data_IF_052588960334
#
_entry.id   IF_052588960334
#
_cell.length_a   1.000
_cell.length_b   1.000
_cell.length_c   1.000
_cell.angle_alpha   90.00
_cell.angle_beta   90.00
_cell.angle_gamma   90.00
#
_symmetry.space_group_name_H-M   'P 1'
#
loop_
_entity.id
_entity.type
_entity.pdbx_description
1 polymer ?
#
# COMPACT_ATOMS: atom_id res chain seq x y z
N UNK A 1 12.86 18.27 -3.19
CA UNK A 1 14.36 17.54 -2.78
C UNK A 1 14.04 16.96 -1.24
N UNK A 2 13.55 16.09 -1.29
CA UNK A 2 13.95 14.77 -0.01
C UNK A 2 14.36 13.27 -0.76
N UNK A 3 15.10 12.72 -0.35
CA UNK A 3 14.87 11.51 -0.98
C UNK A 3 14.91 9.96 -0.14
N UNK A 4 15.51 8.95 -0.65
CA UNK A 4 15.37 8.00 0.23
C UNK A 4 14.15 6.84 0.04
N UNK A 5 13.74 5.82 -0.80
CA UNK A 5 14.51 4.80 -0.68
C UNK A 5 14.43 3.97 -2.17
N UNK A 6 15.24 4.79 -3.01
CA UNK A 6 16.08 3.47 -4.09
C UNK A 6 16.66 2.37 -3.53
N UNK A 7 15.89 1.63 -2.98
CA UNK A 7 17.07 0.13 -2.82
C UNK A 7 17.36 -0.42 -4.48
N UNK A 8 18.79 -0.43 -4.05
CA UNK A 8 19.27 -0.38 -5.56
C UNK A 8 18.98 -1.94 -5.44
N UNK A 9 18.37 -2.17 -6.32
CA UNK A 9 17.83 -3.26 -7.05
C UNK A 9 19.26 -4.15 -8.20
N UNK A 10 19.62 -5.08 -7.53
CA UNK A 10 20.58 -5.52 -8.41
C UNK A 10 20.53 -6.89 -8.89
N UNK A 11 21.18 -7.42 -10.23
CA UNK A 11 20.34 -8.58 -10.65
C UNK A 11 21.25 -9.77 -10.09
N UNK A 12 20.15 -10.13 -9.51
CA UNK A 12 20.51 -11.13 -8.67
C UNK A 12 22.10 -12.29 -9.36
N UNK A 13 21.73 -12.47 -10.35
CA UNK A 13 22.84 -13.28 -11.19
C UNK A 13 24.45 -12.80 -11.40
N UNK A 14 24.11 -11.16 -11.97
CA UNK A 14 25.55 -10.80 -11.90
C UNK A 14 26.29 -9.67 -11.10
N UNK A 15 25.26 -9.47 -10.06
CA UNK A 15 25.22 -8.56 -9.26
C UNK A 15 25.39 -6.63 -9.77
N UNK A 16 25.15 -6.82 -11.09
CA UNK A 16 24.96 -5.70 -11.63
C UNK A 16 23.82 -4.77 -11.53
N UNK A 17 24.03 -3.38 -11.69
CA UNK A 17 22.95 -2.37 -11.43
C UNK A 17 21.99 -1.95 -12.57
N UNK A 18 22.33 -2.84 -13.81
CA UNK A 18 21.77 -1.63 -15.33
C UNK A 18 20.54 -3.21 -15.40
N UNK A 19 19.58 -2.32 -14.72
CA UNK A 19 18.45 -3.29 -14.58
C UNK A 19 17.41 -2.27 -15.88
N UNK A 20 16.55 -3.19 -16.87
CA UNK A 20 15.64 -2.24 -17.72
C UNK A 20 14.41 -2.89 -17.07
N UNK A 21 13.44 -1.40 -17.29
CA UNK A 21 12.09 -2.12 -16.52
C UNK A 21 11.03 -1.70 -17.84
N UNK A 22 9.64 -2.48 -17.65
CA UNK A 22 9.19 -2.45 -18.52
C UNK A 22 8.62 -0.86 -18.83
N UNK A 23 8.36 -0.64 -20.09
CA UNK A 23 7.67 0.98 -20.71
C UNK A 23 6.43 0.81 -19.91
N UNK A 24 5.35 -0.28 -19.75
CA UNK A 24 4.02 -0.45 -19.02
C UNK A 24 4.23 -0.47 -17.28
N UNK A 25 3.77 0.40 -16.56
CA UNK A 25 4.04 0.11 -15.44
C UNK A 25 3.20 -0.91 -15.07
N UNK A 26 3.27 -2.08 -13.43
CA UNK A 26 2.52 -2.85 -13.44
C UNK A 26 2.95 -3.18 -11.78
N UNK A 27 1.68 -3.43 -11.37
CA UNK A 27 2.22 -4.31 -9.88
C UNK A 27 2.95 -5.00 -9.59
N UNK A 28 3.01 -6.04 -10.72
CA UNK A 28 4.17 -7.10 -10.86
C UNK A 28 4.59 -7.17 -12.10
N UNK A 29 6.22 -6.56 -11.82
CA UNK A 29 7.06 -6.09 -13.73
C UNK A 29 8.11 -7.43 -13.31
N UNK A 30 8.72 -7.68 -14.99
CA UNK A 30 9.82 -8.56 -14.89
C UNK A 30 10.77 -7.36 -15.68
N UNK A 31 11.83 -7.23 -14.82
CA UNK A 31 12.65 -6.78 -15.20
C UNK A 31 13.92 -7.27 -15.62
N UNK A 32 14.83 -6.92 -16.58
CA UNK A 32 16.07 -7.52 -17.49
C UNK A 32 17.31 -6.79 -17.05
N UNK A 33 18.31 -7.50 -16.56
CA UNK A 33 19.59 -7.16 -16.68
C UNK A 33 20.00 -7.06 -17.95
N UNK A 34 20.43 -5.75 -18.29
CA UNK A 34 21.36 -5.62 -19.80
C UNK A 34 22.54 -6.06 -19.76
N UNK A 35 23.19 -6.42 -18.87
CA UNK A 35 24.73 -7.43 -18.97
C UNK A 35 24.72 -8.79 -18.85
N UNK A 36 23.71 -9.29 -18.52
CA UNK A 36 23.44 -10.42 -18.40
C UNK A 36 22.08 -11.38 -18.99
N UNK A 37 21.05 -10.66 -19.03
CA UNK A 37 19.98 -10.94 -20.13
C UNK A 37 18.89 -11.71 -18.46
N UNK A 38 19.75 -11.60 -17.19
CA UNK A 38 18.85 -12.59 -16.13
C UNK A 38 17.67 -11.51 -16.09
N UNK A 39 16.59 -12.48 -15.36
CA UNK A 39 15.10 -11.49 -15.04
C UNK A 39 14.95 -11.06 -13.74
N UNK A 40 14.11 -10.34 -13.14
CA UNK A 40 13.87 -10.19 -11.65
C UNK A 40 12.60 -9.93 -12.26
N UNK A 41 12.19 -10.59 -11.23
CA UNK A 41 10.35 -10.70 -10.75
C UNK A 41 10.42 -9.02 -9.58
N UNK A 42 9.44 -7.66 -9.88
CA UNK A 42 9.86 -6.85 -9.04
C UNK A 42 8.63 -6.04 -8.67
N UNK A 43 7.53 -6.64 -7.60
CA UNK A 43 6.49 -6.09 -6.79
C UNK A 43 6.72 -4.83 -7.04
N UNK A 44 6.18 -3.54 -7.54
CA UNK A 44 6.01 -2.42 -7.54
C UNK A 44 4.93 -1.63 -6.93
N UNK A 45 5.31 -0.88 -5.91
CA UNK A 45 4.18 -0.12 -5.24
C UNK A 45 4.40 1.28 -5.74
N UNK A 46 3.40 1.35 -6.54
CA UNK A 46 3.57 3.09 -7.35
C UNK A 46 2.78 3.25 -6.74
N UNK A 47 3.44 4.70 -6.21
CA UNK A 47 2.05 5.93 -5.49
C UNK A 47 0.82 6.19 -6.41
N UNK A 48 -0.35 6.21 -6.08
CA UNK A 48 -1.93 6.28 -6.76
C UNK A 48 -1.47 7.36 -7.79
N UNK A 49 -1.48 7.46 -9.09
CA UNK A 49 -0.89 9.01 -9.69
C UNK A 49 -2.79 9.48 -9.31
N UNK A 50 -2.19 10.29 -8.91
CA UNK A 50 -3.60 11.60 -8.30
C UNK A 50 -4.22 12.29 -9.15
N UNK A 51 -3.42 12.67 -10.34
CA UNK A 51 -3.24 13.65 -11.53
C UNK A 51 -4.46 13.81 -12.53
N UNK A 52 -4.91 12.70 -12.14
CA UNK A 52 -6.21 12.29 -13.64
C UNK A 52 -7.40 12.57 -12.49
N UNK A 53 -7.46 12.46 -10.79
CA UNK A 53 -8.38 12.90 -10.12
C UNK A 53 -9.15 14.21 -10.25
N UNK A 54 -9.72 14.75 -11.12
CA UNK A 54 -10.62 16.10 -10.72
C UNK A 54 -11.34 15.77 -9.94
N UNK A 55 -11.83 16.38 -9.16
CA UNK A 55 -13.41 16.80 -8.24
C UNK A 55 -13.72 15.70 -7.37
N UNK A 56 -12.67 15.03 -6.81
CA UNK A 56 -12.99 14.26 -5.46
C UNK A 56 -11.62 14.69 -4.28
N UNK A 57 -12.10 14.46 -3.00
CA UNK A 57 -11.21 15.20 -2.17
C UNK A 57 -10.28 13.77 -1.53
N UNK A 58 -9.39 13.46 -1.42
CA UNK A 58 -8.56 12.86 -0.54
C UNK A 58 -8.50 12.77 0.98
N UNK A 59 -8.72 11.34 1.63
CA UNK A 59 -8.46 11.09 2.96
C UNK A 59 -7.85 9.65 3.16
N UNK A 60 -6.87 10.30 4.35
CA UNK A 60 -6.12 9.64 4.99
C UNK A 60 -6.64 8.74 5.83
N UNK A 61 -7.03 7.58 5.74
CA UNK A 61 -7.82 6.24 6.44
C UNK A 61 -6.94 5.89 7.85
N UNK A 62 -7.41 5.88 9.10
CA UNK A 62 -6.92 5.60 10.50
C UNK A 62 -7.76 4.62 11.09
N UNK A 63 -7.29 3.70 11.41
CA UNK A 63 -7.74 2.18 12.04
C UNK A 63 -7.40 2.75 13.87
N UNK A 64 -8.40 2.08 15.06
CA UNK A 64 -7.46 2.12 16.32
C UNK A 64 -8.32 0.37 16.50
N UNK A 65 -6.96 -0.30 16.81
CA UNK A 65 -6.75 -1.47 17.48
C UNK A 65 -7.09 -1.78 18.85
N UNK A 66 -7.82 -2.61 19.52
CA UNK A 66 -8.39 -2.08 20.78
C UNK A 66 -7.50 -2.77 21.53
N UNK A 67 -6.46 -3.85 21.19
CA UNK A 67 -5.31 -5.01 21.61
C UNK A 67 -4.75 -5.56 20.93
N UNK A 68 -3.36 -5.61 21.15
CA UNK A 68 -2.49 -6.72 20.86
C UNK A 68 -3.15 -8.31 20.01
N UNK A 69 -3.99 -8.73 21.37
CA UNK A 69 -4.21 -9.78 21.17
C UNK A 69 -5.76 -9.78 19.93
N UNK A 70 -6.28 -8.49 19.08
CA UNK A 70 -7.40 -8.58 18.59
C UNK A 70 -6.48 -8.35 17.26
N UNK A 71 -5.33 -7.85 17.12
CA UNK A 71 -4.50 -7.46 16.34
C UNK A 71 -4.32 -8.05 14.83
N UNK A 72 -4.08 -9.49 15.15
CA UNK A 72 -3.47 -10.21 13.91
C UNK A 72 -5.64 -10.83 13.25
N UNK A 73 -6.60 -10.78 13.99
CA UNK A 73 -8.27 -11.33 13.61
C UNK A 73 -8.13 -9.62 12.45
N UNK A 74 -8.06 -8.33 13.34
CA UNK A 74 -8.25 -7.01 12.73
C UNK A 74 -7.49 -6.69 11.35
N UNK A 75 -6.30 -7.53 11.34
CA UNK A 75 -5.46 -7.15 9.93
C UNK A 75 -6.31 -7.74 8.69
N UNK A 76 -6.53 -9.19 9.37
CA UNK A 76 -7.31 -9.98 8.48
C UNK A 76 -8.48 -9.60 7.77
N UNK A 77 -9.15 -9.11 8.69
CA UNK A 77 -10.18 -8.53 8.64
C UNK A 77 -10.63 -7.18 7.56
N UNK A 78 -9.50 -6.55 7.77
CA UNK A 78 -9.33 -5.24 7.05
C UNK A 78 -8.84 -5.28 5.78
N UNK A 79 -7.68 -5.73 5.68
CA UNK A 79 -7.26 -6.58 4.13
C UNK A 79 -8.86 -6.86 3.17
N UNK A 80 -9.65 -7.71 3.74
CA UNK A 80 -10.70 -8.28 2.87
C UNK A 80 -11.85 -7.12 2.95
N UNK A 81 -11.75 -6.58 4.36
CA UNK A 81 -13.24 -5.25 3.61
C UNK A 81 -12.63 -4.25 2.97
N UNK A 82 -11.63 -4.16 2.80
CA UNK A 82 -11.26 -2.62 1.90
C UNK A 82 -10.26 -2.66 0.85
N UNK A 83 -10.61 -4.41 0.69
CA UNK A 83 -10.28 -4.97 -0.84
C UNK A 83 -10.44 -4.26 -2.27
N UNK A 84 -12.06 -3.18 -2.14
CA UNK A 84 -12.10 -2.64 -2.78
C UNK A 84 -11.88 -1.13 -3.41
N UNK A 85 -10.95 -0.84 -2.10
CA UNK A 85 -10.77 0.52 -2.05
C UNK A 85 -9.40 0.54 -2.82
N UNK A 86 -8.60 1.04 -4.41
CA UNK A 86 -7.73 0.99 -4.92
C UNK A 86 -6.65 1.17 -4.49
N UNK A 87 -6.55 2.36 -3.74
CA UNK A 87 -5.06 2.88 -2.93
C UNK A 87 -4.79 2.20 -1.27
N UNK A 88 -5.30 0.86 -1.34
CA UNK A 88 -5.63 0.52 0.25
C UNK A 88 -4.32 -0.53 0.40
N UNK A 89 -3.72 -0.32 1.03
CA UNK A 89 -1.97 -0.59 1.31
C UNK A 89 -2.06 -1.72 2.03
N UNK A 90 -2.18 -3.13 1.64
CA UNK A 90 -2.16 -4.20 2.98
C UNK A 90 -1.06 -4.91 3.63
N UNK A 91 0.37 -4.53 3.07
CA UNK A 91 1.18 -4.55 3.20
C UNK A 91 1.46 -3.67 4.25
N UNK A 92 1.53 -2.23 4.41
CA UNK A 92 1.44 -1.31 5.19
C UNK A 92 1.11 -1.84 7.03
N UNK A 93 -0.31 -2.14 6.58
CA UNK A 93 -0.74 -2.94 7.94
C UNK A 93 -0.26 -4.14 8.19
N UNK A 94 0.57 -4.83 7.78
CA UNK A 94 1.99 -6.29 8.20
C UNK A 94 2.53 -5.12 9.04
N UNK A 95 3.25 -4.37 8.35
CA UNK A 95 4.36 -3.80 9.44
C UNK A 95 4.12 -2.71 10.94
N UNK A 96 2.82 -2.53 10.53
CA UNK A 96 2.49 -2.19 11.65
C UNK A 96 1.58 -2.95 12.58
N UNK A 97 0.99 -3.87 12.20
CA UNK A 97 1.15 -5.11 12.97
C UNK A 97 2.25 -5.80 13.96
N UNK A 98 3.16 -5.85 13.18
CA UNK A 98 4.74 -6.19 13.45
C UNK A 98 5.18 -5.82 13.97
N UNK A 99 5.39 -3.87 14.21
CA UNK A 99 5.24 -3.19 14.64
C UNK A 99 4.72 -3.15 16.27
N UNK A 100 3.69 -3.99 16.23
CA UNK A 100 3.02 -3.82 17.73
C UNK A 100 2.03 -2.75 18.08
N UNK A 101 2.18 -1.40 16.91
CA UNK A 101 1.18 -0.61 16.63
C UNK A 101 -0.42 -1.08 16.86
N UNK A 102 -1.31 -0.03 17.79
CA UNK A 102 -2.60 -0.38 17.98
C UNK A 102 -2.93 1.25 17.14
N UNK A 103 -2.57 1.96 16.11
CA UNK A 103 -3.18 3.21 15.60
C UNK A 103 -2.58 2.62 13.93
N UNK A 104 -3.04 2.14 13.26
CA UNK A 104 -2.92 1.77 11.72
C UNK A 104 -3.48 2.55 10.73
N UNK A 105 -2.35 3.37 10.01
CA UNK A 105 -2.47 3.95 8.99
C UNK A 105 -2.90 2.66 7.49
N UNK A 106 -4.17 2.68 7.05
CA UNK A 106 -5.03 2.49 6.15
C UNK A 106 -4.65 3.02 4.92
N UNK A 107 -3.77 3.69 4.73
CA UNK A 107 -3.69 4.78 3.32
C UNK A 107 -4.40 6.29 2.74
N UNK A 108 -4.92 5.69 1.83
CA UNK A 108 -6.04 7.00 1.01
C UNK A 108 -7.00 6.42 0.37
N UNK A 109 -8.05 7.47 0.54
CA UNK A 109 -9.46 7.06 0.16
C UNK A 109 -10.02 8.34 -0.43
N UNK A 110 -10.78 8.33 -1.47
CA UNK A 110 -11.34 9.13 -2.36
C UNK A 110 -12.55 9.39 -0.98
N UNK A 111 -12.97 10.38 -1.62
CA UNK A 111 -14.49 11.22 -0.57
C UNK A 111 -15.58 9.97 -1.03
N UNK A 112 -16.32 9.03 -2.41
CA UNK A 112 -16.98 8.12 -2.28
C UNK A 112 -16.30 6.66 -1.91
N UNK A 113 -15.42 6.14 -1.66
CA UNK A 113 -14.84 5.44 -0.76
C UNK A 113 -14.81 5.20 0.35
N UNK A 114 -14.93 6.84 1.63
CA UNK A 114 -14.70 7.10 2.46
C UNK A 114 -15.92 6.16 3.33
N UNK A 115 -17.02 6.39 2.61
CA UNK A 115 -18.46 6.46 3.34
C UNK A 115 -18.52 5.05 3.51
N UNK A 116 -18.47 4.09 2.07
CA UNK A 116 -18.12 2.86 2.14
C UNK A 116 -17.34 2.11 3.11
N UNK A 117 -16.15 2.57 3.05
CA UNK A 117 -14.73 2.26 4.04
C UNK A 117 -15.00 2.43 5.71
N UNK A 118 -15.93 3.40 6.19
CA UNK A 118 -16.21 3.61 7.68
C UNK A 118 -17.55 2.59 7.44
N UNK A 119 -18.66 2.36 6.98
CA UNK A 119 -19.96 0.83 7.24
C UNK A 119 -18.82 -0.56 7.30
N UNK A 120 -18.34 -0.42 6.16
CA UNK A 120 -17.37 -1.69 6.73
C UNK A 120 -16.40 -2.37 7.55
N UNK A 121 -15.86 -1.02 7.89
CA UNK A 121 -14.72 -1.03 9.21
C UNK A 121 -15.46 -1.20 10.53
N UNK A 122 -17.02 -0.42 10.76
CA UNK A 122 -17.91 -0.62 11.61
C UNK A 122 -18.28 -1.77 11.29
N UNK A 123 -18.84 -2.35 10.93
CA UNK A 123 -19.21 -4.18 10.57
C UNK A 123 -18.48 -5.30 10.83
N UNK A 124 -17.40 -5.09 10.81
CA UNK A 124 -16.04 -5.94 11.70
C UNK A 124 -15.55 -5.48 12.97
N UNK A 125 -16.54 -4.35 13.33
CA UNK A 125 -15.54 -3.71 14.88
C UNK A 125 -14.50 -3.50 15.09
N UNK A 126 -13.97 -2.82 14.03
CA UNK A 126 -12.58 -1.91 14.20
C UNK A 126 -13.20 -0.35 13.71
N UNK A 127 -12.93 0.56 14.63
CA UNK A 127 -13.03 1.99 14.77
C UNK A 127 -11.75 2.58 13.97
N UNK A 128 -12.51 3.34 12.85
CA UNK A 128 -11.48 4.54 12.21
C UNK A 128 -12.19 5.72 11.70
N UNK A 129 -11.23 6.52 11.72
CA UNK A 129 -11.12 7.89 11.11
C UNK A 129 -10.84 8.15 10.34
N UNK A 130 -11.69 9.29 9.33
CA UNK A 130 -11.17 9.12 8.02
C UNK A 130 -10.34 10.93 8.27
N UNK A 131 -9.53 11.67 7.47
CA UNK A 131 -9.14 13.01 7.78
C UNK A 131 -8.49 13.75 6.63
N UNK A 132 -8.94 14.09 6.11
CA UNK A 132 -8.97 15.15 4.29
C UNK A 132 -7.56 15.17 4.45
N UNK A 133 -6.78 15.22 3.31
CA UNK A 133 -5.47 14.92 2.80
C UNK A 133 -5.36 16.41 2.58
N UNK A 134 -4.20 17.21 3.11
CA UNK A 134 -3.49 18.81 3.22
C UNK A 134 -3.16 18.39 1.48
#
# INVERSE_FOLDING_TARGET
MEPDLLQTMNCLKCGSSNLERPEVASALEIWICKDCGGELAVHCHYLPDLSGITGHELFIGTAFIGSSAEALKALIKLKKVLAFAERFEPFKLEEQQKAGKLTWELGYFLDFEVEQAKIACANIGVTTSFVRAD
#
